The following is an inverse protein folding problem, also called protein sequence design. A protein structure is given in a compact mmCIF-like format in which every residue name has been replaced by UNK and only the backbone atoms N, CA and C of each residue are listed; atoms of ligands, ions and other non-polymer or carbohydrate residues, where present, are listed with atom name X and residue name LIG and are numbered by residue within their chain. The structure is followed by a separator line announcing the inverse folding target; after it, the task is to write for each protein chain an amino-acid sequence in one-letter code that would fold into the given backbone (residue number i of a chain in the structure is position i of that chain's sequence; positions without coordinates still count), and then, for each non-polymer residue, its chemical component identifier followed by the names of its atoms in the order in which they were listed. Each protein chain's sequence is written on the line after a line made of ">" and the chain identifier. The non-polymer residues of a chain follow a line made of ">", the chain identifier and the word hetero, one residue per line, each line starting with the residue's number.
data_IF_182694190329
#
_entry.id   IF_182694190329
#
_cell.length_a   1.000
_cell.length_b   1.000
_cell.length_c   1.000
_cell.angle_alpha   90.00
_cell.angle_beta   90.00
_cell.angle_gamma   90.00
#
_symmetry.space_group_name_H-M   'P 1'
#
loop_
_entity.id
_entity.type
_entity.pdbx_description
1 polymer ?
#
# COMPACT_ATOMS: atom_id res chain seq x y z
N UNK A 1 -1.33 0.21 14.20
CA UNK A 1 -0.09 0.92 13.69
C UNK A 1 -0.87 2.14 13.22
N UNK A 2 -0.70 3.11 13.49
CA UNK A 2 -1.31 4.39 13.42
C UNK A 2 -1.21 5.31 11.57
N UNK A 3 -2.05 5.32 10.94
CA UNK A 3 -1.88 6.20 9.63
C UNK A 3 -0.65 6.52 9.26
N UNK A 4 -0.10 7.87 10.50
CA UNK A 4 1.10 8.38 10.14
C UNK A 4 2.54 7.51 10.17
N UNK A 5 1.95 6.36 10.92
CA UNK A 5 3.11 5.63 11.22
C UNK A 5 3.34 4.93 9.93
N UNK A 6 2.55 4.20 9.03
CA UNK A 6 3.04 3.79 8.42
C UNK A 6 3.28 4.88 7.04
N UNK A 7 3.03 6.45 7.03
CA UNK A 7 4.13 7.19 6.09
C UNK A 7 5.15 7.18 6.38
N UNK A 8 5.71 7.32 7.83
CA UNK A 8 6.69 7.91 8.20
C UNK A 8 7.45 6.40 8.00
N UNK A 9 6.96 5.35 8.43
CA UNK A 9 7.85 4.01 7.90
C UNK A 9 8.13 4.05 6.51
N UNK A 10 7.03 4.37 5.61
CA UNK A 10 7.48 4.21 4.05
C UNK A 10 8.54 5.50 3.75
N UNK A 11 8.80 6.87 4.37
CA UNK A 11 9.69 7.55 3.57
C UNK A 11 11.00 7.42 4.57
N UNK A 12 10.93 6.64 5.75
CA UNK A 12 12.54 6.15 6.09
C UNK A 12 13.04 5.29 5.68
N UNK A 13 11.97 4.01 4.74
CA UNK A 13 12.46 3.23 3.68
C UNK A 13 12.90 3.60 2.69
N UNK A 14 12.41 4.70 1.77
CA UNK A 14 12.43 5.54 0.83
C UNK A 14 13.71 6.20 0.86
N UNK A 15 14.09 7.05 1.89
CA UNK A 15 14.75 7.60 2.11
C UNK A 15 16.86 6.50 2.56
N UNK A 16 16.31 5.93 3.30
CA UNK A 16 17.20 4.83 3.53
C UNK A 16 17.79 3.99 2.29
N UNK A 17 16.88 3.74 1.46
CA UNK A 17 16.90 2.52 0.11
C UNK A 17 18.48 3.17 -0.98
N UNK A 18 18.97 4.01 -1.25
CA UNK A 18 20.06 4.16 -1.46
C UNK A 18 21.01 3.81 -1.00
N UNK A 19 21.63 3.81 0.43
CA UNK A 19 22.34 3.41 1.20
C UNK A 19 22.53 1.82 1.50
N UNK A 20 21.07 1.37 1.70
CA UNK A 20 20.57 0.25 1.74
C UNK A 20 21.28 -0.48 0.92
N UNK A 21 21.01 -0.75 -0.62
CA UNK A 21 20.90 -1.15 -1.85
C UNK A 21 22.72 -0.90 -2.63
N UNK A 22 23.48 0.53 -2.30
CA UNK A 22 24.86 0.38 -1.79
C UNK A 22 25.50 -0.98 -1.03
N UNK A 23 24.90 -0.80 0.33
CA UNK A 23 25.51 -1.49 1.11
C UNK A 23 25.42 -3.16 0.59
N UNK A 24 24.00 -3.10 -0.06
CA UNK A 24 23.73 -4.91 -0.17
C UNK A 24 23.93 -5.59 1.20
N UNK A 25 23.41 -5.31 2.20
CA UNK A 25 23.64 -6.19 3.58
C UNK A 25 22.80 -7.33 3.17
N UNK A 26 22.90 -8.57 4.19
CA UNK A 26 22.48 -9.98 4.04
C UNK A 26 21.01 -10.17 4.66
N UNK A 27 19.86 -10.14 3.75
CA UNK A 27 18.78 -10.42 4.68
C UNK A 27 18.41 -11.68 5.65
N UNK A 28 18.23 -11.96 6.91
CA UNK A 28 17.94 -12.90 7.09
C UNK A 28 16.13 -13.30 6.83
N UNK A 29 16.58 -14.75 6.48
CA UNK A 29 14.98 -15.45 6.21
C UNK A 29 13.86 -15.10 7.86
N UNK A 30 14.47 -15.24 8.47
CA UNK A 30 13.57 -15.21 9.38
C UNK A 30 12.80 -13.39 9.92
N UNK A 31 13.49 -12.45 9.25
CA UNK A 31 12.80 -11.19 9.08
C UNK A 31 11.90 -11.33 7.76
N UNK A 32 12.12 -11.64 6.95
CA UNK A 32 11.18 -12.17 5.88
C UNK A 32 9.90 -12.99 6.13
N UNK A 33 10.20 -14.15 6.90
CA UNK A 33 9.23 -14.60 7.91
C UNK A 33 8.24 -13.95 8.85
N UNK A 34 8.34 -12.81 9.50
CA UNK A 34 8.10 -12.20 10.10
C UNK A 34 7.28 -11.13 9.21
N UNK A 35 7.35 -10.56 8.44
CA UNK A 35 7.25 -9.59 7.97
C UNK A 35 6.34 -10.39 6.71
N UNK A 36 6.34 -11.64 6.31
CA UNK A 36 5.05 -12.24 5.80
C UNK A 36 3.86 -12.43 6.61
N UNK A 37 4.50 -13.30 7.59
CA UNK A 37 3.47 -13.88 8.57
C UNK A 37 2.42 -12.71 8.93
N UNK A 38 3.09 -11.23 9.41
CA UNK A 38 2.52 -9.70 9.53
C UNK A 38 1.31 -9.67 8.54
N UNK A 39 2.27 -9.71 7.15
CA UNK A 39 1.36 -8.62 6.25
C UNK A 39 0.00 -10.20 6.02
N UNK A 40 0.49 -11.08 6.20
CA UNK A 40 -0.80 -11.96 5.91
C UNK A 40 -1.66 -12.01 6.94
N UNK A 41 -1.64 -11.81 8.22
CA UNK A 41 -2.37 -11.72 9.26
C UNK A 41 -3.25 -10.20 8.75
N UNK A 42 -2.71 -9.21 8.11
CA UNK A 42 -3.05 -8.04 7.97
C UNK A 42 -4.14 -8.10 7.19
N UNK A 43 -4.14 -8.55 6.10
CA UNK A 43 -4.74 -8.78 4.74
C UNK A 43 -5.80 -9.70 4.75
N UNK A 44 -5.40 -11.07 5.85
CA UNK A 44 -6.78 -11.53 6.44
C UNK A 44 -8.01 -10.92 7.11
N UNK A 45 -7.46 -10.01 7.88
CA UNK A 45 -7.95 -9.33 8.82
C UNK A 45 -8.94 -8.09 7.85
N UNK A 46 -8.05 -7.61 6.84
CA UNK A 46 -8.91 -6.46 5.79
C UNK A 46 -10.07 -7.37 4.78
N UNK A 47 -9.99 -8.63 4.65
CA UNK A 47 -11.15 -9.26 3.85
C UNK A 47 -11.95 -9.80 4.29
N UNK A 48 -11.71 -10.14 5.99
CA UNK A 48 -12.86 -10.19 6.86
C UNK A 48 -14.12 -9.06 7.12
N UNK A 49 -13.37 -7.49 7.34
CA UNK A 49 -13.98 -6.65 7.64
C UNK A 49 -14.65 -6.43 6.08
N UNK A 50 -14.34 -6.54 5.13
CA UNK A 50 -14.46 -5.75 3.43
C UNK A 50 -15.86 -6.76 3.66
N UNK A 51 -15.66 -8.07 3.91
CA UNK A 51 -16.57 -8.96 3.84
C UNK A 51 -17.97 -9.13 4.38
N UNK A 52 -17.45 -8.95 5.98
CA UNK A 52 -18.36 -8.34 7.06
C UNK A 52 -19.32 -6.74 6.54
N UNK A 53 -18.79 -5.97 5.98
CA UNK A 53 -19.43 -4.82 5.81
C UNK A 53 -20.38 -5.39 4.51
N UNK A 54 -19.66 -6.19 3.29
CA UNK A 54 -20.66 -6.28 1.79
C UNK A 54 -21.87 -6.85 2.46
N UNK A 55 -21.84 -8.02 3.35
CA UNK A 55 -22.70 -8.72 4.24
C UNK A 55 -24.15 -7.91 4.63
N UNK A 56 -23.92 -7.48 5.09
CA UNK A 56 -24.41 -6.08 6.02
C UNK A 56 -25.40 -5.26 4.99
N UNK A 57 -24.67 -4.38 4.19
CA UNK A 57 -25.19 -3.97 3.24
C UNK A 57 -26.92 -4.45 2.32
N UNK A 58 -26.76 -5.75 2.26
CA UNK A 58 -27.52 -6.35 1.74
C UNK A 58 -28.76 -6.90 2.03
N UNK A 59 -28.61 -6.67 3.73
CA UNK A 59 -30.10 -6.90 4.32
C UNK A 59 -30.59 -6.32 5.26
N UNK A 60 -29.71 -4.78 5.35
CA UNK A 60 -30.41 -3.94 6.53
C UNK A 60 -30.60 -2.43 5.93
N UNK A 61 -31.38 -1.62 6.59
CA UNK A 61 -31.54 -0.13 6.03
C UNK A 61 -30.94 0.98 6.68
N UNK A 62 -31.00 2.17 6.21
CA UNK A 62 -30.27 2.94 6.24
C UNK A 62 -29.44 3.25 7.56
N UNK A 63 -29.91 3.79 8.45
CA UNK A 63 -29.56 3.61 10.08
C UNK A 63 -28.00 2.75 10.20
N UNK A 64 -28.28 0.96 9.69
CA UNK A 64 -27.44 0.14 9.91
C UNK A 64 -26.21 0.47 9.04
N UNK A 65 -26.62 1.07 8.12
CA UNK A 65 -25.56 1.22 6.87
C UNK A 65 -24.52 2.35 7.08
N UNK A 66 -25.26 3.20 8.18
CA UNK A 66 -24.06 4.71 8.12
C UNK A 66 -23.32 3.84 9.59
N UNK A 67 -23.99 2.92 10.68
CA UNK A 67 -23.26 2.58 11.05
C UNK A 67 -21.89 1.46 11.13
N UNK A 68 -22.28 0.84 9.76
CA UNK A 68 -21.45 0.17 9.26
C UNK A 68 -20.51 0.83 8.19
N UNK A 69 -20.74 2.12 7.41
CA UNK A 69 -19.74 2.62 7.41
C UNK A 69 -18.73 3.19 8.24
N UNK A 70 -19.34 3.54 9.80
CA UNK A 70 -18.55 4.31 10.05
C UNK A 70 -17.30 3.21 10.97
N UNK A 71 -17.43 1.86 10.80
CA UNK A 71 -17.17 0.78 11.41
C UNK A 71 -16.05 0.56 10.18
N UNK A 72 -16.28 0.15 8.93
CA UNK A 72 -15.59 -0.19 7.67
C UNK A 72 -14.54 1.11 7.35
N UNK A 73 -14.68 2.41 7.38
CA UNK A 73 -13.67 3.47 7.30
C UNK A 73 -12.70 3.28 7.52
N UNK A 74 -12.02 3.58 8.72
CA UNK A 74 -11.12 3.04 9.63
C UNK A 74 -10.09 1.91 8.35
N UNK A 75 -10.69 0.69 8.17
CA UNK A 75 -10.26 -0.11 7.64
C UNK A 75 -9.83 0.03 5.82
N UNK A 76 -10.80 0.78 5.51
CA UNK A 76 -10.32 1.53 3.94
C UNK A 76 -9.65 2.47 3.95
N UNK A 77 -9.24 3.36 4.88
CA UNK A 77 -8.32 4.00 5.09
C UNK A 77 -6.43 3.43 5.43
N UNK A 78 -6.80 2.44 6.24
CA UNK A 78 -5.82 1.88 6.82
C UNK A 78 -4.85 0.87 5.03
N UNK A 79 -5.81 0.14 4.23
CA UNK A 79 -5.98 -0.31 2.77
C UNK A 79 -4.75 0.85 2.51
N UNK A 80 -5.67 1.89 2.33
CA UNK A 80 -4.93 2.95 1.38
C UNK A 80 -3.53 3.17 1.61
N UNK A 81 -3.74 3.79 2.90
CA UNK A 81 -2.46 4.09 3.30
C UNK A 81 -1.49 3.13 3.68
N UNK A 82 -1.72 2.30 3.65
CA UNK A 82 -0.56 0.83 3.86
C UNK A 82 -0.02 0.57 2.05
N UNK A 83 -0.75 0.87 1.43
CA UNK A 83 -0.04 0.87 -0.33
C UNK A 83 1.26 1.75 -0.03
N UNK A 84 1.24 2.82 -0.02
CA UNK A 84 2.36 3.78 0.19
C UNK A 84 3.72 2.39 0.36
N UNK A 85 3.51 2.25 1.81
CA UNK A 85 4.86 1.45 2.34
C UNK A 85 4.61 0.34 1.17
N UNK A 86 3.80 -0.57 1.04
CA UNK A 86 3.69 -1.76 0.16
C UNK A 86 4.52 -1.86 -1.12
N UNK A 87 4.09 -0.47 -1.46
CA UNK A 87 4.63 -0.46 -3.01
C UNK A 87 6.19 0.08 -3.08
N UNK A 88 6.70 0.85 -1.90
CA UNK A 88 8.40 1.30 -1.51
C UNK A 88 9.34 0.37 -1.40
N UNK A 89 8.52 -0.78 -0.47
CA UNK A 89 9.18 -1.81 -0.05
C UNK A 89 9.22 -2.94 -1.23
N UNK A 90 8.60 -3.11 -1.78
CA UNK A 90 7.91 -3.82 -2.93
C UNK A 90 9.58 -3.22 -3.80
N UNK A 91 9.60 -2.34 -4.50
CA UNK A 91 10.73 -1.59 -5.34
C UNK A 91 11.88 -2.16 -4.77
N UNK A 92 11.93 -1.35 -3.58
CA UNK A 92 13.06 -1.75 -2.41
C UNK A 92 13.84 -3.17 -2.46
N UNK A 93 12.87 -4.25 -2.96
CA UNK A 93 13.16 -5.34 -2.60
C UNK A 93 13.44 -5.96 -4.36
N UNK A 94 12.54 -5.51 -4.82
CA UNK A 94 13.33 -5.71 -6.13
C UNK A 94 14.49 -4.90 -6.91
N UNK A 95 14.77 -4.03 -6.12
CA UNK A 95 16.27 -3.22 -6.88
C UNK A 95 16.98 -4.09 -5.60
N UNK A 96 16.89 -4.62 -4.72
CA UNK A 96 17.65 -5.52 -3.93
C UNK A 96 18.24 -6.65 -4.75
N UNK A 97 17.02 -7.81 -4.91
CA UNK A 97 17.34 -8.94 -5.60
C UNK A 97 18.08 -8.90 -7.34
N UNK A 98 17.45 -7.75 -7.66
CA UNK A 98 18.52 -7.40 -9.37
C UNK A 98 19.58 -7.07 -8.75
N UNK A 99 20.20 -6.18 -7.89
CA UNK A 99 21.65 -6.17 -7.67
C UNK A 99 22.32 -7.35 -7.24
N UNK A 100 22.07 -7.93 -6.21
CA UNK A 100 22.60 -9.16 -5.55
C UNK A 100 22.59 -10.57 -6.57
N UNK A 101 21.70 -10.97 -7.87
CA UNK A 101 21.18 -11.53 -8.06
C UNK A 101 20.24 -12.04 -8.01
N UNK A 102 19.93 -12.47 -7.24
CA UNK A 102 19.44 -13.59 -6.16
C UNK A 102 17.68 -12.95 -6.49
N UNK A 103 16.83 -14.33 -5.45
CA UNK A 103 15.69 -13.92 -5.85
C UNK A 103 14.53 -14.37 -4.09
N UNK A 104 15.22 -13.76 -3.44
CA UNK A 104 15.33 -13.98 -2.09
C UNK A 104 14.05 -12.52 -1.13
N UNK A 105 14.27 -11.72 -1.43
CA UNK A 105 13.26 -10.50 -0.46
C UNK A 105 12.08 -10.23 -1.92
N UNK A 106 12.15 -10.09 -3.65
CA UNK A 106 10.88 -9.56 -4.31
C UNK A 106 10.24 -10.50 -4.14
N UNK A 107 10.19 -12.20 -4.46
CA UNK A 107 9.24 -12.83 -4.06
C UNK A 107 8.27 -12.32 -3.15
N UNK A 108 8.83 -12.51 -1.94
CA UNK A 108 7.77 -12.09 -1.03
C UNK A 108 7.58 -10.71 -0.58
N UNK A 109 7.90 -9.89 -0.99
CA UNK A 109 7.43 -8.47 -1.05
C UNK A 109 6.53 -8.45 -2.13
N UNK A 110 6.46 -9.06 -3.62
CA UNK A 110 5.93 -9.06 -4.59
C UNK A 110 4.35 -9.77 -4.40
N UNK A 111 4.44 -10.93 -3.24
CA UNK A 111 2.88 -11.60 -2.67
C UNK A 111 2.37 -10.51 -2.38
N UNK A 112 2.64 -10.21 -1.28
CA UNK A 112 2.13 -8.81 -0.54
C UNK A 112 1.77 -7.77 -1.30
N UNK A 113 2.05 -7.68 -2.27
CA UNK A 113 1.75 -6.12 -2.62
C UNK A 113 0.67 -6.54 -3.57
N UNK A 114 0.56 -7.68 -4.55
CA UNK A 114 -0.66 -8.63 -4.80
C UNK A 114 -1.49 -8.73 -3.95
N UNK A 115 -1.78 -9.31 -3.14
CA UNK A 115 -2.48 -9.34 -1.89
C UNK A 115 -3.22 -7.78 -1.75
N UNK A 116 -2.41 -6.37 -1.68
CA UNK A 116 -2.13 -5.43 -1.31
C UNK A 116 -3.44 -4.86 -2.62
N UNK A 117 -3.40 -5.34 -3.64
CA UNK A 117 -4.08 -5.08 -4.96
C UNK A 117 -5.42 -4.96 -4.84
N UNK A 118 -5.63 -6.73 -4.60
CA UNK A 118 -6.84 -7.41 -4.28
C UNK A 118 -7.62 -6.45 -3.40
N UNK A 119 -7.01 -6.15 -2.24
CA UNK A 119 -7.42 -5.04 -1.12
C UNK A 119 -8.13 -3.82 -1.52
N UNK A 120 -7.17 -3.36 -2.20
CA UNK A 120 -7.69 -1.77 -2.99
C UNK A 120 -8.52 -1.86 -4.20
N UNK A 121 -8.57 -2.53 -4.46
CA UNK A 121 -9.93 -3.12 -5.54
C UNK A 121 -11.08 -3.33 -4.86
N UNK A 122 -11.37 -3.92 -4.03
CA UNK A 122 -12.68 -4.15 -2.97
C UNK A 122 -12.61 -3.07 -2.72
N UNK A 123 -11.99 -2.29 -1.63
CA UNK A 123 -12.36 -0.21 -1.79
C UNK A 123 -12.45 0.54 -2.42
N UNK A 124 -12.54 0.58 -3.81
CA UNK A 124 -12.38 1.13 -4.93
C UNK A 124 -14.05 0.87 -5.24
N UNK A 125 -14.02 -0.80 -5.39
CA UNK A 125 -15.61 -1.20 -5.76
C UNK A 125 -16.47 -0.42 -4.71
N UNK A 126 -16.11 -0.81 -3.04
CA UNK A 126 -17.25 0.27 -2.38
C UNK A 126 -17.27 1.53 -2.89
N UNK A 127 -16.03 2.83 -2.99
CA UNK A 127 -16.24 3.50 -3.14
C UNK A 127 -17.23 4.07 -4.94
N UNK A 128 -17.11 3.30 -5.67
CA UNK A 128 -17.64 3.21 -7.11
C UNK A 128 -19.10 3.06 -6.50
N UNK A 129 -19.79 1.25 -5.89
CA UNK A 129 -20.87 1.43 -5.91
C UNK A 129 -22.11 2.21 -5.09
N UNK A 130 -21.14 2.73 -4.09
CA UNK A 130 -21.83 3.90 -3.54
C UNK A 130 -23.36 3.75 -2.59
N UNK A 131 -23.34 2.18 -2.06
CA UNK A 131 -24.03 1.85 -0.91
C UNK A 131 -23.59 2.05 0.58
N UNK A 132 -24.67 2.85 1.07
CA UNK A 132 -24.50 3.00 2.66
C UNK A 132 -23.54 4.00 3.30
N UNK A 133 -23.11 5.10 2.63
CA UNK A 133 -22.33 6.25 3.39
C UNK A 133 -22.74 7.58 2.31
N UNK A 134 -22.25 8.66 2.83
CA UNK A 134 -22.95 9.66 1.83
C UNK A 134 -21.76 10.18 1.15
N UNK A 135 -22.06 10.76 0.29
CA UNK A 135 -21.38 11.28 -0.94
C UNK A 135 -19.96 12.25 -0.36
N UNK A 136 -19.98 12.83 0.60
CA UNK A 136 -19.13 13.46 1.46
C UNK A 136 -17.94 13.05 2.02
N UNK A 137 -18.35 11.19 2.45
CA UNK A 137 -17.61 10.54 2.66
C UNK A 137 -17.08 9.74 1.70
N UNK A 138 -17.12 9.06 0.52
CA UNK A 138 -16.43 9.34 -0.83
C UNK A 138 -15.41 10.31 -1.16
N UNK A 139 -16.30 11.72 -1.01
CA UNK A 139 -15.14 12.48 -1.37
C UNK A 139 -14.10 12.61 -0.55
N UNK A 140 -13.97 12.48 0.63
CA UNK A 140 -13.02 12.48 1.69
C UNK A 140 -12.10 11.02 1.38
N UNK A 141 -12.22 9.82 1.38
CA UNK A 141 -11.91 8.51 1.33
C UNK A 141 -10.95 8.86 -0.13
N UNK A 142 -11.49 9.48 -1.26
CA UNK A 142 -10.68 9.66 -2.72
C UNK A 142 -9.77 10.56 -2.42
N UNK A 143 -10.20 12.01 -2.02
CA UNK A 143 -8.90 12.36 -1.01
C UNK A 143 -7.74 12.17 -1.00
N UNK A 144 -7.74 11.28 0.34
CA UNK A 144 -6.55 10.36 0.84
C UNK A 144 -6.09 9.47 -0.34
N UNK A 145 -6.81 8.75 -0.81
CA UNK A 145 -6.57 7.77 -2.14
C UNK A 145 -5.57 8.66 -3.50
N UNK A 146 -5.93 10.06 -3.30
CA UNK A 146 -4.94 10.40 -4.63
C UNK A 146 -4.23 11.00 -3.58
N UNK A 147 -3.56 11.45 -2.80
CA UNK A 147 -2.61 11.42 -1.59
C UNK A 147 -1.62 10.70 -1.65
N UNK A 148 -2.46 9.50 -1.13
CA UNK A 148 -1.71 8.36 -1.13
C UNK A 148 -1.06 8.01 -2.43
N UNK A 149 -1.60 8.17 -3.65
CA UNK A 149 -1.06 7.97 -5.28
C UNK A 149 0.13 8.84 -5.19
N UNK A 150 -0.12 10.25 -4.88
CA UNK A 150 0.88 11.29 -5.15
C UNK A 150 1.84 11.27 -4.13
N UNK A 151 2.07 10.96 -2.83
CA UNK A 151 3.12 10.72 -1.99
C UNK A 151 3.94 9.02 -2.23
N UNK A 152 3.27 8.29 -2.89
CA UNK A 152 3.67 6.61 -3.18
C UNK A 152 4.35 7.15 -4.81
N UNK A 153 4.39 7.83 -5.49
CA UNK A 153 5.47 8.27 -6.76
C UNK A 153 6.64 9.12 -6.16
N UNK A 154 6.42 10.25 -5.03
CA UNK A 154 7.48 10.95 -4.88
C UNK A 154 8.38 9.91 -3.74
N UNK A 155 7.60 8.93 -3.36
CA UNK A 155 8.89 7.83 -2.29
C UNK A 155 9.68 6.80 -3.21
N UNK A 156 8.96 6.55 -4.42
CA UNK A 156 9.94 5.41 -5.30
C UNK A 156 10.52 6.15 -5.98
N UNK A 157 10.33 7.86 -6.03
CA UNK A 157 11.38 8.67 -7.33
C UNK A 157 12.80 7.95 -6.59
N UNK A 158 13.27 7.61 -5.74
CA UNK A 158 14.62 7.39 -5.25
C UNK A 158 14.70 6.29 -5.91
N UNK A 159 14.25 5.48 -6.22
CA UNK A 159 14.84 4.07 -6.07
C UNK A 159 14.58 3.76 -7.71
N UNK A 160 13.51 4.53 -8.46
CA UNK A 160 13.25 4.53 -9.27
C UNK A 160 14.48 5.42 -10.27
N UNK A 161 15.22 6.38 -9.80
CA UNK A 161 16.07 6.83 -10.72
C UNK A 161 17.71 5.79 -10.95
N UNK A 162 17.65 4.65 -10.24
CA UNK A 162 19.09 4.15 -10.57
C UNK A 162 18.23 2.41 -11.22
N UNK A 163 16.83 2.27 -10.44
CA UNK A 163 16.24 0.85 -11.15
C UNK A 163 14.97 0.70 -11.22
N UNK A 164 14.45 -0.48 -12.73
CA UNK A 164 13.47 0.02 -12.82
C UNK A 164 12.66 -0.80 -12.02
N UNK A 165 11.93 0.16 -11.21
CA UNK A 165 11.01 -0.17 -10.46
C UNK A 165 9.08 0.77 -10.87
N UNK A 166 9.57 1.56 -12.06
CA UNK A 166 8.41 2.25 -12.32
C UNK A 166 7.00 1.85 -12.55
N UNK A 167 7.15 0.45 -12.57
CA UNK A 167 5.52 -0.85 -12.76
C UNK A 167 5.04 -0.41 -11.39
N UNK A 168 5.90 -0.02 -10.54
CA UNK A 168 4.73 -0.09 -9.18
C UNK A 168 4.65 1.32 -8.72
N UNK A 169 4.47 2.17 -9.27
CA UNK A 169 4.29 3.93 -9.58
C UNK A 169 3.03 3.52 -10.01
N UNK A 170 2.12 4.28 -9.44
CA UNK A 170 0.63 4.62 -9.48
C UNK A 170 0.96 5.87 -11.11
N UNK A 171 1.66 7.00 -10.85
CA UNK A 171 2.12 7.68 -12.67
C UNK A 171 3.63 7.56 -12.71
N UNK A 172 3.83 6.74 -13.11
CA UNK A 172 5.19 6.51 -13.59
C UNK A 172 5.96 7.61 -14.35
N UNK A 173 5.23 8.64 -15.05
CA UNK A 173 5.55 9.72 -15.89
C UNK A 173 6.17 11.12 -14.21
N UNK A 174 4.91 10.84 -13.88
CA UNK A 174 4.83 11.68 -12.06
C UNK A 174 6.68 11.14 -11.51
N UNK A 175 6.40 10.24 -11.17
CA UNK A 175 7.62 9.34 -10.48
C UNK A 175 8.80 9.60 -11.16
N UNK A 176 8.79 9.91 -12.08
CA UNK A 176 9.79 9.95 -13.12
C UNK A 176 10.29 11.61 -13.32
N UNK A 177 9.19 12.41 -12.62
CA UNK A 177 9.44 13.43 -12.61
C UNK A 177 10.20 14.09 -11.32
N UNK A 178 9.64 13.37 -10.29
CA UNK A 178 10.04 13.47 -8.78
C UNK A 178 11.61 13.05 -9.19
N UNK A 179 11.76 11.76 -9.74
CA UNK A 179 13.25 11.66 -9.63
C UNK A 179 14.28 12.35 -10.66
N UNK A 180 13.70 13.43 -11.40
CA UNK A 180 14.84 14.45 -11.76
C UNK A 180 15.09 15.50 -10.84
N UNK A 181 13.98 15.80 -10.63
CA UNK A 181 13.73 17.24 -9.12
C UNK A 181 14.71 16.42 -8.23
N UNK A 182 15.20 15.36 -8.06
CA UNK A 182 16.46 14.93 -6.69
C UNK A 182 17.63 14.43 -7.60
N UNK A 183 17.84 14.93 -8.58
CA UNK A 183 19.21 13.95 -9.47
C UNK A 183 19.98 15.77 -9.50
#
# INVERSE_FOLDING_TARGET
>A
MHARDLMDVAAQVAYQAPSFLKALPPVSDKLLADYWSASRCRVDRWSMALRDYSQTLDNRGEKAAARQWTRIRPVLTEILLSETLTRVWAGMSTAYDHRRKSNHMEPVARAIHVAHLEARHRVLSVLVCGRGFAVQDAVLLNRVRRRVESWTDALLAPIALEHDVGSLAFGEARCREFALDLA
#
